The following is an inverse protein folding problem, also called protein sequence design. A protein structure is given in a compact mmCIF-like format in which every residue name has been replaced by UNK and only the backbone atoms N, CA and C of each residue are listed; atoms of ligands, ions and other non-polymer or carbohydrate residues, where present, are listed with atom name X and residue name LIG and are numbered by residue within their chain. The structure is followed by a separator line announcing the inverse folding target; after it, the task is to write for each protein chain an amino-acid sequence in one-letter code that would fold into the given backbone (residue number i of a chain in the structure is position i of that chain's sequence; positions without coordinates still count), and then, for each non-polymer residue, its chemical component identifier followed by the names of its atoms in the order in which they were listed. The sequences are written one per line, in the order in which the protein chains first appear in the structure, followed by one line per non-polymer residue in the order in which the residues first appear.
data_IF_334584945167
#
_entry.id   IF_334584945167
#
_cell.length_a   1.000
_cell.length_b   1.000
_cell.length_c   1.000
_cell.angle_alpha   90.00
_cell.angle_beta   90.00
_cell.angle_gamma   90.00
#
_symmetry.space_group_name_H-M   'P 1'
#
loop_
_entity.id
_entity.type
_entity.pdbx_description
1 polymer ?
#
# COMPACT_ATOMS: atom_id res chain seq x y z
N UNK A 1 3.53 25.24 -1.68
CA UNK A 1 3.15 23.88 -2.64
C UNK A 1 3.52 24.02 -3.93
N UNK A 2 4.89 23.46 -3.87
CA UNK A 2 5.47 23.56 -5.42
C UNK A 2 4.48 21.92 -6.33
N UNK A 3 4.47 22.56 -6.89
CA UNK A 3 3.23 21.95 -8.48
C UNK A 3 4.50 21.26 -8.98
N UNK A 4 4.65 19.82 -9.40
CA UNK A 4 5.25 19.12 -10.63
C UNK A 4 4.29 19.06 -11.89
N UNK A 5 4.13 19.25 -12.97
CA UNK A 5 3.70 18.33 -14.20
C UNK A 5 4.63 17.65 -14.69
N UNK A 6 4.25 16.09 -14.50
CA UNK A 6 4.64 15.05 -14.63
C UNK A 6 4.51 14.31 -16.11
N UNK A 7 4.73 13.60 -16.80
CA UNK A 7 4.62 12.88 -17.73
C UNK A 7 4.41 10.76 -16.98
N UNK A 8 3.49 10.47 -17.67
CA UNK A 8 2.91 9.19 -17.60
C UNK A 8 3.59 8.09 -18.36
N UNK A 9 5.26 7.79 -17.87
CA UNK A 9 5.55 6.78 -18.90
C UNK A 9 5.26 5.23 -19.04
N UNK A 10 4.14 5.04 -17.50
CA UNK A 10 3.13 3.48 -18.08
C UNK A 10 2.15 3.68 -17.37
N UNK A 11 1.23 3.57 -17.68
CA UNK A 11 -0.34 3.01 -17.03
C UNK A 11 -0.42 1.35 -17.44
N UNK A 12 -0.67 0.53 -16.21
CA UNK A 12 -1.58 -1.03 -16.93
C UNK A 12 -1.99 -1.17 -15.75
N UNK A 13 -2.80 -2.33 -15.73
CA UNK A 13 -3.55 -3.04 -14.72
C UNK A 13 -2.84 -3.90 -14.05
N UNK A 14 -2.28 -4.00 -12.69
CA UNK A 14 -1.51 -4.61 -11.56
C UNK A 14 -1.91 -5.74 -11.23
N UNK A 15 -3.72 -6.03 -10.96
CA UNK A 15 -4.77 -6.57 -10.84
C UNK A 15 -5.93 -6.28 -11.74
N UNK A 16 -7.14 -6.66 -11.73
CA UNK A 16 -8.40 -6.65 -12.40
C UNK A 16 -8.75 -5.04 -12.21
N UNK A 17 -8.41 -4.67 -10.80
CA UNK A 17 -9.22 -3.22 -10.52
C UNK A 17 -7.81 -2.42 -10.13
N UNK A 18 -6.69 -2.57 -9.95
CA UNK A 18 -5.53 -1.85 -9.37
C UNK A 18 -4.58 -1.61 -11.01
N UNK A 19 -4.44 -0.21 -10.56
CA UNK A 19 -3.44 0.02 -11.99
C UNK A 19 -2.17 0.23 -10.88
N UNK A 20 -0.86 -0.20 -11.68
CA UNK A 20 0.49 0.38 -11.99
C UNK A 20 0.38 1.72 -12.64
N UNK A 21 0.92 2.16 -11.98
CA UNK A 21 1.25 4.02 -12.94
C UNK A 21 2.76 3.98 -12.39
N UNK A 22 3.40 4.29 -13.78
CA UNK A 22 4.99 5.25 -13.89
C UNK A 22 5.11 6.31 -13.87
N UNK A 23 5.69 7.39 -13.33
CA UNK A 23 5.71 8.81 -13.57
C UNK A 23 7.10 9.40 -14.28
N UNK A 24 7.48 10.69 -14.49
CA UNK A 24 8.89 11.09 -14.75
C UNK A 24 8.83 11.66 -13.07
N UNK A 25 10.42 11.62 -12.79
CA UNK A 25 10.72 11.91 -11.62
C UNK A 25 11.55 13.23 -11.84
N UNK A 26 10.38 14.55 -10.96
CA UNK A 26 11.39 15.81 -10.74
C UNK A 26 12.64 16.16 -10.46
N UNK A 27 13.27 16.65 -10.67
CA UNK A 27 14.74 16.88 -10.06
C UNK A 27 14.55 17.24 -8.57
N UNK A 28 15.42 16.85 -7.76
CA UNK A 28 14.99 16.99 -6.17
C UNK A 28 13.87 16.53 -5.52
N UNK A 29 13.23 16.04 -6.42
CA UNK A 29 11.61 15.42 -5.39
C UNK A 29 12.02 13.62 -4.84
N UNK A 30 12.34 14.13 -3.50
CA UNK A 30 12.71 12.99 -2.99
C UNK A 30 11.52 12.51 -1.75
N UNK A 31 11.42 11.50 -1.17
CA UNK A 31 10.48 10.76 -0.25
C UNK A 31 11.26 9.64 0.41
N UNK A 32 10.90 9.03 1.40
CA UNK A 32 10.83 8.14 2.37
C UNK A 32 10.40 6.71 1.74
N UNK A 33 10.30 5.41 1.96
CA UNK A 33 9.56 4.42 2.08
C UNK A 33 8.44 4.71 2.86
N UNK A 34 7.23 4.31 2.32
CA UNK A 34 5.87 4.90 3.10
C UNK A 34 5.53 6.29 3.29
N UNK A 35 5.88 6.99 2.66
CA UNK A 35 5.45 8.81 2.14
C UNK A 35 4.70 8.42 1.10
N UNK A 36 3.49 9.80 1.20
CA UNK A 36 2.91 9.85 -0.41
C UNK A 36 2.87 11.64 -0.74
N UNK A 37 2.00 11.32 -1.73
CA UNK A 37 2.00 12.77 -2.75
C UNK A 37 0.40 13.33 -2.63
N UNK A 38 -0.13 13.85 -2.77
CA UNK A 38 -1.39 14.37 -3.61
C UNK A 38 -1.11 13.96 -5.09
N UNK A 39 -2.06 13.87 -6.13
CA UNK A 39 -2.16 13.90 -6.89
C UNK A 39 -3.39 14.00 -8.13
N UNK A 40 -3.36 15.95 -8.74
CA UNK A 40 -4.03 15.25 -9.71
C UNK A 40 -4.01 15.05 -11.29
N UNK A 41 -4.67 15.09 -11.92
CA UNK A 41 -4.85 15.32 -13.47
C UNK A 41 -4.84 16.40 -14.11
N UNK A 42 -3.67 16.58 -14.99
CA UNK A 42 -3.81 17.97 -15.68
C UNK A 42 -4.47 17.89 -16.91
N UNK A 43 -5.58 17.81 -16.56
CA UNK A 43 -7.00 17.91 -17.78
C UNK A 43 -8.20 18.96 -17.04
N UNK A 44 -9.03 19.88 -17.80
CA UNK A 44 -9.36 20.70 -17.48
C UNK A 44 -10.80 19.71 -16.97
N UNK A 45 -11.39 20.44 -15.20
CA UNK A 45 -11.91 19.88 -14.25
C UNK A 45 -11.69 18.83 -13.63
N UNK A 46 -10.17 18.32 -13.65
CA UNK A 46 -9.50 17.63 -12.56
C UNK A 46 -8.37 18.34 -11.82
N UNK A 47 -7.74 19.13 -12.17
CA UNK A 47 -6.34 19.90 -11.98
C UNK A 47 -6.64 20.18 -10.41
N UNK A 48 -7.56 20.07 -9.64
CA UNK A 48 -7.87 20.59 -8.25
C UNK A 48 -8.63 19.25 -7.72
N UNK A 49 -8.76 17.97 -8.20
CA UNK A 49 -9.27 17.19 -7.34
C UNK A 49 -7.71 16.59 -6.90
N UNK A 50 -7.65 16.64 -5.86
CA UNK A 50 -6.34 15.83 -5.35
C UNK A 50 -6.83 14.65 -4.38
N UNK A 51 -5.75 13.70 -4.92
CA UNK A 51 -6.01 12.32 -4.31
C UNK A 51 -4.54 11.99 -3.72
N UNK A 52 -4.60 11.12 -2.53
CA UNK A 52 -3.26 10.69 -2.18
C UNK A 52 -3.05 9.43 -2.63
N UNK A 53 -1.58 9.46 -2.89
CA UNK A 53 -0.63 8.07 -3.46
C UNK A 53 0.43 7.97 -2.66
N UNK A 54 0.84 6.65 -2.18
CA UNK A 54 1.90 6.41 -1.75
C UNK A 54 2.52 5.68 -2.43
N UNK A 55 3.86 6.47 -2.41
CA UNK A 55 5.04 5.72 -3.50
C UNK A 55 5.28 4.38 -2.79
N UNK A 56 5.60 3.65 -4.61
CA UNK A 56 5.57 2.29 -4.33
C UNK A 56 7.17 1.40 -4.79
N UNK A 57 7.88 2.55 -6.07
CA UNK A 57 8.84 2.65 -5.93
C UNK A 57 9.93 2.68 -5.09
N UNK A 58 11.19 2.87 -5.26
CA UNK A 58 12.36 3.09 -4.02
C UNK A 58 12.79 4.44 -4.53
N UNK A 59 13.12 5.36 -3.38
CA UNK A 59 14.09 6.45 -3.68
C UNK A 59 14.99 6.76 -3.82
N UNK A 60 15.72 5.74 -4.70
CA UNK A 60 16.86 5.96 -5.73
C UNK A 60 16.57 5.83 -6.74
N UNK A 61 15.51 5.53 -7.20
CA UNK A 61 14.75 5.20 -8.46
C UNK A 61 14.96 6.63 -9.83
N UNK A 62 15.24 6.31 -11.10
CA UNK A 62 14.83 8.11 -11.67
C UNK A 62 13.26 8.32 -12.25
N UNK A 63 12.36 7.36 -11.43
CA UNK A 63 10.85 7.35 -11.79
C UNK A 63 10.89 7.02 -10.45
N UNK A 64 8.60 7.62 -10.71
CA UNK A 64 7.73 7.58 -9.31
C UNK A 64 6.98 6.75 -9.50
N UNK A 65 6.11 5.46 -9.00
CA UNK A 65 5.83 4.30 -9.01
C UNK A 65 4.68 4.68 -7.69
N UNK A 66 3.18 4.34 -8.71
CA UNK A 66 2.00 4.03 -7.60
C UNK A 66 1.60 2.99 -7.95
N UNK A 67 0.47 2.13 -7.01
CA UNK A 67 -0.66 0.91 -7.08
C UNK A 67 -1.73 1.92 -6.07
N UNK A 68 -2.73 1.75 -7.39
CA UNK A 68 -3.85 2.39 -7.11
C UNK A 68 -5.18 1.46 -7.42
N UNK A 69 -6.29 1.95 -6.59
CA UNK A 69 -6.97 0.87 -6.74
C UNK A 69 -8.75 1.30 -7.02
N UNK A 70 -8.87 1.08 -8.32
CA UNK A 70 -9.64 2.08 -9.15
C UNK A 70 -11.65 1.11 -8.77
N UNK A 71 -11.96 2.24 -9.10
CA UNK A 71 -13.49 2.01 -8.76
C UNK A 71 -14.47 2.44 -10.04
N UNK A 72 -14.93 2.07 -10.69
CA UNK A 72 -15.34 2.29 -12.76
C UNK A 72 -16.84 3.15 -11.84
N UNK A 73 -17.71 2.95 -11.16
CA UNK A 73 -18.97 3.18 -11.23
C UNK A 73 -18.89 4.27 -10.30
N UNK A 74 -18.02 4.84 -9.77
CA UNK A 74 -17.75 6.31 -8.98
C UNK A 74 -16.81 7.48 -10.08
N UNK A 75 -17.58 8.80 -9.75
CA UNK A 75 -16.80 9.79 -10.41
C UNK A 75 -15.54 10.35 -9.96
N UNK A 76 -14.33 9.67 -9.85
CA UNK A 76 -13.14 10.18 -8.84
C UNK A 76 -12.21 10.02 -9.80
N UNK A 77 -10.91 10.70 -9.63
CA UNK A 77 -9.31 10.64 -10.23
C UNK A 77 -9.05 9.04 -10.35
N UNK A 78 -9.73 8.32 -9.48
CA UNK A 78 -9.15 7.22 -9.51
C UNK A 78 -9.47 5.94 -10.78
N UNK A 79 -11.07 6.61 -11.11
CA UNK A 79 -12.05 6.73 -12.34
C UNK A 79 -11.35 7.16 -13.64
N UNK A 80 -11.18 8.28 -13.61
CA UNK A 80 -10.15 9.45 -14.68
C UNK A 80 -9.15 8.76 -14.97
N UNK A 81 -8.20 8.28 -14.31
CA UNK A 81 -6.75 6.89 -14.76
C UNK A 81 -7.25 6.18 -15.87
N UNK A 82 -8.33 5.23 -15.49
CA UNK A 82 -8.55 4.09 -16.67
C UNK A 82 -8.61 4.86 -17.87
N UNK A 83 -8.76 5.95 -18.28
CA UNK A 83 -8.60 6.79 -19.51
C UNK A 83 -7.12 6.88 -20.15
N UNK A 84 -6.47 7.40 -18.86
CA UNK A 84 -5.28 7.97 -19.54
C UNK A 84 -3.89 7.09 -20.14
N UNK A 85 -3.13 6.97 -20.53
CA UNK A 85 -1.99 6.97 -21.34
C UNK A 85 -0.77 7.10 -21.27
N UNK A 86 0.29 6.63 -21.83
CA UNK A 86 1.66 7.13 -21.59
C UNK A 86 2.02 8.66 -22.97
N UNK A 87 2.30 9.62 -22.24
CA UNK A 87 2.24 10.89 -22.51
C UNK A 87 1.52 11.86 -21.76
N UNK A 88 0.62 11.28 -20.73
CA UNK A 88 -0.48 11.77 -20.33
C UNK A 88 0.23 12.76 -19.13
N UNK A 89 -0.56 13.61 -18.66
CA UNK A 89 0.03 14.76 -17.69
C UNK A 89 -0.73 14.19 -16.12
N UNK A 90 0.48 14.44 -15.16
CA UNK A 90 -0.28 14.18 -13.91
C UNK A 90 0.65 15.36 -13.19
N UNK A 91 -0.21 16.00 -12.01
CA UNK A 91 0.40 17.18 -11.09
C UNK A 91 0.77 16.51 -9.97
N UNK A 92 2.07 16.33 -9.77
CA UNK A 92 2.62 16.10 -8.17
C UNK A 92 2.44 16.79 -7.54
N UNK A 93 2.62 17.28 -5.89
CA UNK A 93 2.32 18.20 -5.11
C UNK A 93 3.08 17.86 -3.71
N UNK A 94 3.19 18.32 -2.75
CA UNK A 94 4.11 18.31 -1.94
C UNK A 94 4.19 17.04 -1.53
N UNK A 95 5.15 16.10 -1.00
CA UNK A 95 5.40 14.47 -0.27
C UNK A 95 5.25 14.96 1.13
N UNK A 96 4.37 14.04 1.90
CA UNK A 96 3.89 14.03 2.91
C UNK A 96 3.87 12.47 3.69
N UNK A 97 4.03 12.07 4.78
CA UNK A 97 3.84 10.79 5.54
C UNK A 97 2.67 10.05 5.77
N UNK A 98 2.37 8.60 5.23
CA UNK A 98 1.70 8.46 5.74
C UNK A 98 1.81 7.23 6.77
N UNK A 99 2.90 6.17 6.53
CA UNK A 99 3.66 5.14 7.95
C UNK A 99 5.00 5.43 7.29
N UNK A 100 5.54 5.45 8.58
CA UNK A 100 7.18 5.37 8.99
C UNK A 100 7.42 3.80 9.45
N UNK A 101 8.78 3.48 8.95
CA UNK A 101 8.90 2.35 9.23
C UNK A 101 9.74 2.81 10.30
N UNK A 102 9.58 1.73 11.71
CA UNK A 102 10.28 1.71 13.04
C UNK A 102 10.86 0.58 13.49
N UNK A 103 11.01 -0.01 12.69
CA UNK A 103 11.78 -1.70 13.14
C UNK A 103 11.17 -2.53 12.63
N UNK A 104 11.72 -3.59 13.02
CA UNK A 104 10.92 -4.99 12.67
C UNK A 104 9.56 -5.51 13.14
N UNK A 105 8.76 -5.82 12.25
CA UNK A 105 7.25 -6.31 12.98
C UNK A 105 6.05 -6.75 12.13
N UNK A 106 5.29 -6.75 12.54
CA UNK A 106 3.98 -7.30 11.27
C UNK A 106 3.11 -6.31 10.46
N UNK A 107 3.25 -6.38 9.44
CA UNK A 107 2.72 -5.63 8.66
C UNK A 107 1.32 -6.31 8.46
N UNK A 108 -0.29 -5.71 8.93
CA UNK A 108 -1.50 -5.86 8.18
C UNK A 108 -2.03 -4.85 7.59
N UNK A 109 -2.30 -5.38 6.16
CA UNK A 109 -2.87 -4.75 5.11
C UNK A 109 -4.24 -5.16 4.16
N UNK A 110 -5.37 -4.74 4.25
CA UNK A 110 -6.44 -5.07 3.67
C UNK A 110 -6.10 -4.00 2.24
N UNK A 111 -6.60 -4.84 0.77
CA UNK A 111 -6.55 -4.21 -0.14
C UNK A 111 -5.59 -3.15 -0.38
N UNK A 112 -5.76 -1.82 -0.86
CA UNK A 112 -5.20 -1.02 -1.43
C UNK A 112 -4.18 -0.47 -0.22
N UNK A 113 -4.81 -0.35 1.27
CA UNK A 113 -3.71 -0.32 2.08
C UNK A 113 -1.77 -0.86 2.15
N UNK A 114 -2.25 -2.38 1.49
CA UNK A 114 -0.36 -2.46 1.02
C UNK A 114 0.60 -1.87 0.85
N UNK A 115 0.13 -0.13 -0.17
CA UNK A 115 0.90 0.34 -0.45
C UNK A 115 1.83 0.86 0.19
N UNK A 116 1.56 1.55 1.35
CA UNK A 116 2.81 2.03 2.22
C UNK A 116 3.61 0.93 2.19
N UNK A 117 3.60 -0.19 2.24
CA UNK A 117 4.23 -1.56 3.06
C UNK A 117 5.19 -1.81 1.51
N UNK A 118 4.83 -2.11 0.23
CA UNK A 118 5.60 -1.76 -0.91
C UNK A 118 6.94 -1.29 -1.41
N UNK A 119 6.85 -0.56 -0.64
CA UNK A 119 8.28 0.53 -1.05
C UNK A 119 9.20 0.29 0.61
N UNK A 120 8.26 0.01 1.42
CA UNK A 120 9.32 -0.41 2.44
C UNK A 120 9.62 -1.67 2.52
N UNK A 121 9.07 -2.37 2.25
CA UNK A 121 9.66 -3.79 1.98
C UNK A 121 10.74 -4.26 0.48
N UNK A 122 10.35 -3.22 -0.53
CA UNK A 122 11.65 -3.09 -1.61
C UNK A 122 12.85 -2.71 -1.13
N UNK A 123 12.69 -1.81 -0.28
CA UNK A 123 13.81 -0.94 0.75
C UNK A 123 14.48 -1.68 1.73
N UNK A 124 14.00 -2.31 2.64
CA UNK A 124 14.47 -3.17 3.49
C UNK A 124 15.22 -4.62 2.38
N UNK A 125 14.63 -5.05 1.25
CA UNK A 125 15.24 -5.67 0.81
C UNK A 125 16.37 -5.68 0.13
N UNK A 126 16.55 -4.41 -0.75
CA UNK A 126 17.75 -3.99 -1.05
C UNK A 126 18.89 -3.45 -0.19
N UNK A 127 18.37 -3.71 1.03
CA UNK A 127 19.62 -3.19 2.25
C UNK A 127 19.80 -4.42 2.98
N UNK A 128 19.22 -5.74 3.01
CA UNK A 128 19.61 -7.06 3.16
C UNK A 128 18.81 -6.91 4.84
N UNK A 129 18.19 -6.15 5.34
CA UNK A 129 17.59 -6.08 6.26
C UNK A 129 15.88 -6.28 6.53
N UNK A 130 15.32 -7.10 6.10
CA UNK A 130 13.61 -7.81 6.01
C UNK A 130 14.02 -7.71 7.29
N UNK A 131 14.68 -8.92 7.70
CA UNK A 131 14.63 -9.58 9.37
C UNK A 131 13.40 -10.22 9.29
N UNK A 132 12.96 -10.45 10.51
CA UNK A 132 11.74 -11.30 10.70
C UNK A 132 10.17 -10.46 9.99
N UNK A 133 10.46 -9.37 9.54
CA UNK A 133 9.30 -8.22 9.42
C UNK A 133 8.35 -9.63 8.21
N UNK A 134 6.83 -9.38 8.25
CA UNK A 134 5.54 -10.03 8.33
C UNK A 134 4.93 -9.43 7.69
N UNK A 135 3.94 -9.94 6.66
CA UNK A 135 2.81 -9.16 5.83
C UNK A 135 1.76 -10.19 6.14
N UNK A 136 0.40 -9.68 6.84
CA UNK A 136 -0.80 -10.12 6.89
C UNK A 136 -1.58 -9.16 5.65
N UNK A 137 -2.13 -9.96 4.63
CA UNK A 137 -2.26 -9.22 3.81
C UNK A 137 -4.26 -10.49 3.24
N UNK A 138 -5.35 -9.14 3.54
CA UNK A 138 -6.49 -9.44 3.85
C UNK A 138 -7.11 -8.65 2.53
N UNK A 139 -7.78 -9.86 1.55
CA UNK A 139 -8.21 -9.51 0.47
C UNK A 139 -9.52 -9.91 -0.06
N UNK A 140 -10.17 -9.53 -0.92
CA UNK A 140 -11.79 -10.42 -1.38
C UNK A 140 -11.61 -11.83 -1.67
N UNK A 141 -11.08 -12.22 -2.59
CA UNK A 141 -10.09 -13.02 -4.10
C UNK A 141 -8.65 -12.86 -3.88
N UNK A 142 -8.47 -14.46 -4.57
CA UNK A 142 -6.52 -14.39 -4.93
C UNK A 142 -6.78 -13.37 -5.78
N UNK A 143 -7.53 -13.34 -7.09
CA UNK A 143 -7.31 -12.32 -8.02
C UNK A 143 -7.01 -10.81 -7.77
N UNK A 144 -7.67 -10.34 -5.90
CA UNK A 144 -7.19 -9.05 -5.60
C UNK A 144 -6.13 -8.94 -5.18
N UNK A 145 -4.91 -9.67 -4.50
CA UNK A 145 -3.95 -9.84 -4.08
C UNK A 145 -2.51 -8.85 -5.40
N UNK A 146 -2.52 -7.67 -4.34
CA UNK A 146 -1.61 -6.93 -5.96
C UNK A 146 -0.14 -7.54 -4.97
N UNK A 147 0.65 -7.82 -6.21
CA UNK A 147 2.01 -7.87 -6.31
C UNK A 147 2.25 -9.21 -5.19
N UNK A 148 1.17 -10.15 -5.22
CA UNK A 148 1.32 -11.56 -4.91
C UNK A 148 2.82 -12.31 -5.10
N UNK A 149 2.84 -12.44 -6.47
CA UNK A 149 4.33 -12.95 -6.55
C UNK A 149 5.84 -12.03 -6.09
N UNK A 150 5.45 -11.27 -6.15
CA UNK A 150 6.99 -10.66 -5.41
C UNK A 150 7.06 -10.66 -3.92
N UNK A 151 5.52 -10.16 -3.66
CA UNK A 151 5.67 -10.49 -1.59
C UNK A 151 5.94 -11.82 -1.35
N UNK A 152 5.57 -13.22 -2.09
CA UNK A 152 6.08 -14.18 -2.16
C UNK A 152 7.40 -14.70 -2.61
N UNK A 153 8.21 -13.93 -3.41
CA UNK A 153 9.61 -13.86 -3.52
C UNK A 153 10.10 -13.09 -2.58
N UNK A 154 9.92 -12.19 -1.97
CA UNK A 154 10.74 -11.11 -0.87
C UNK A 154 10.41 -11.66 1.10
N UNK A 155 9.37 -11.79 0.66
CA UNK A 155 9.06 -12.40 2.56
C UNK A 155 8.83 -14.40 2.56
N UNK A 156 8.10 -15.12 1.70
CA UNK A 156 8.51 -16.48 1.50
C UNK A 156 7.24 -16.64 2.50
N UNK A 157 7.31 -17.53 3.17
CA UNK A 157 6.67 -18.02 4.11
C UNK A 157 5.82 -17.26 5.25
N UNK A 158 6.87 -15.72 5.45
CA UNK A 158 6.04 -14.49 6.20
C UNK A 158 5.18 -13.67 5.10
N UNK A 159 4.56 -13.90 4.30
CA UNK A 159 3.71 -13.52 3.52
C UNK A 159 2.54 -14.19 3.83
N UNK A 160 1.17 -14.30 4.20
CA UNK A 160 0.51 -14.72 4.80
C UNK A 160 -0.95 -13.76 4.30
N UNK A 161 -1.96 -14.72 3.95
CA UNK A 161 -3.20 -13.87 3.02
C UNK A 161 -3.85 -14.75 3.48
N UNK A 162 -5.01 -13.91 3.69
CA UNK A 162 -6.40 -14.12 4.03
C UNK A 162 -7.94 -13.48 3.21
N UNK A 163 -8.51 -14.35 2.71
CA UNK A 163 -9.87 -14.06 1.36
C UNK A 163 -10.79 -14.08 2.09
N UNK A 164 -11.69 -13.28 2.23
CA UNK A 164 -13.22 -13.11 2.52
C UNK A 164 -14.51 -13.05 1.79
N UNK A 165 -14.21 -13.46 0.48
CA UNK A 165 -15.23 -13.93 -0.53
C UNK A 165 -14.94 -15.26 -0.99
N UNK A 166 -14.03 -15.49 -1.31
CA UNK A 166 -13.19 -16.85 -2.10
C UNK A 166 -12.97 -17.92 -1.12
N UNK A 167 -13.48 -19.39 -0.77
CA UNK A 167 -13.05 -20.29 -0.32
C UNK A 167 -12.18 -20.93 -0.94
N UNK A 168 -10.97 -21.50 -0.53
CA UNK A 168 -9.67 -22.11 -1.16
C UNK A 168 -9.05 -22.99 -0.35
N UNK A 169 -8.00 -24.20 -0.46
CA UNK A 169 -7.66 -24.69 0.32
C UNK A 169 -6.14 -23.72 0.41
N UNK A 170 -6.03 -23.10 -0.47
CA UNK A 170 -4.71 -22.62 -0.44
C UNK A 170 -4.24 -21.29 0.23
N UNK A 171 -5.49 -20.53 1.07
CA UNK A 171 -5.50 -19.85 2.18
C UNK A 171 -6.96 -20.11 3.54
N UNK A 172 -6.94 -19.17 4.21
CA UNK A 172 -8.06 -18.70 4.86
C UNK A 172 -8.87 -18.43 4.59
N UNK A 173 -9.77 -18.96 5.09
CA UNK A 173 -10.94 -18.07 4.88
C UNK A 173 -11.93 -16.90 5.76
N UNK A 174 -12.19 -15.69 5.36
CA UNK A 174 -12.86 -14.47 6.33
C UNK A 174 -12.27 -13.82 6.19
N UNK A 175 -12.50 -12.63 7.71
CA UNK A 175 -12.09 -11.90 8.01
C UNK A 175 -10.65 -12.24 9.08
N UNK A 176 -9.92 -10.86 9.10
CA UNK A 176 -8.65 -11.00 10.14
C UNK A 176 -10.10 -11.36 11.43
N UNK A 177 -9.51 -12.19 11.98
CA UNK A 177 -10.12 -12.20 13.62
C UNK A 177 -8.94 -12.07 14.97
N UNK A 178 -9.22 -11.72 16.17
CA UNK A 178 -8.50 -11.79 17.24
C UNK A 178 -7.66 -13.34 17.17
N UNK A 179 -8.38 -14.56 17.19
CA UNK A 179 -7.50 -15.91 16.87
C UNK A 179 -6.80 -15.97 16.26
N UNK A 180 -7.37 -15.22 14.31
CA UNK A 180 -6.44 -15.57 13.65
C UNK A 180 -5.08 -14.18 13.63
N UNK A 181 -4.98 -13.34 14.39
CA UNK A 181 -3.61 -12.76 14.86
C UNK A 181 -2.81 -13.08 15.79
N UNK A 182 -3.46 -14.27 16.82
CA UNK A 182 -2.86 -14.31 18.00
C UNK A 182 -2.33 -16.01 17.52
N UNK A 183 -2.18 -16.26 16.07
CA UNK A 183 -1.67 -17.81 15.67
C UNK A 183 -0.53 -17.31 14.76
N UNK A 184 -0.78 -16.25 14.16
CA UNK A 184 0.16 -15.87 12.88
C UNK A 184 0.81 -14.67 13.88
N UNK A 185 0.79 -13.94 14.67
CA UNK A 185 1.72 -12.43 14.77
C UNK A 185 3.21 -13.15 15.40
N UNK A 186 2.87 -14.33 15.72
CA UNK A 186 4.37 -15.12 16.94
C UNK A 186 4.30 -13.89 18.05
N UNK A 187 5.16 -13.63 18.23
CA UNK A 187 5.61 -12.60 19.65
C UNK A 187 4.63 -11.42 19.66
N UNK A 188 4.28 -10.43 20.92
CA UNK A 188 3.58 -9.11 21.05
C UNK A 188 4.62 -7.87 21.53
N UNK A 189 6.25 -8.15 21.61
CA UNK A 189 6.99 -7.12 21.73
C UNK A 189 7.71 -6.95 20.69
N UNK A 190 6.65 -6.65 19.64
CA UNK A 190 6.91 -6.20 18.45
C UNK A 190 6.36 -4.97 17.97
N UNK A 191 6.89 -4.26 16.55
CA UNK A 191 6.06 -3.18 15.62
C UNK A 191 4.63 -3.79 15.24
N UNK A 192 3.62 -2.80 14.93
CA UNK A 192 2.79 -3.34 14.17
C UNK A 192 2.18 -2.69 13.66
N UNK A 193 2.19 -2.97 11.87
CA UNK A 193 2.09 -1.61 10.91
C UNK A 193 0.42 -2.22 10.11
N UNK A 194 -0.51 -0.67 10.35
CA UNK A 194 -1.94 -1.35 10.21
C UNK A 194 -1.79 -0.20 8.92
N UNK A 195 -2.27 -0.82 7.73
CA UNK A 195 -3.20 0.20 6.67
C UNK A 195 -4.39 -0.69 5.90
N UNK A 196 -4.95 -0.37 5.88
CA UNK A 196 -6.38 -0.49 5.42
C UNK A 196 -7.51 -0.14 4.96
N UNK A 197 -9.26 -0.47 4.77
CA UNK A 197 -10.39 0.27 4.93
C UNK A 197 -10.47 0.45 6.68
N UNK A 198 -10.94 1.59 6.90
CA UNK A 198 -11.33 2.24 8.07
C UNK A 198 -11.44 0.55 8.80
N UNK A 199 -12.93 0.39 8.72
CA UNK A 199 -13.51 -0.80 9.59
C UNK A 199 -12.27 -1.99 9.61
N UNK A 200 -11.52 -2.35 8.86
CA UNK A 200 -10.63 -3.35 9.19
C UNK A 200 -9.73 -2.59 9.68
N UNK A 201 -9.30 -1.32 9.82
CA UNK A 201 -8.06 -0.95 10.88
C UNK A 201 -8.83 -0.99 12.16
N UNK A 202 -9.88 -0.27 12.77
CA UNK A 202 -10.84 -0.56 13.88
C UNK A 202 -10.75 -1.76 14.41
N UNK A 203 -11.12 -2.69 13.87
CA UNK A 203 -10.95 -4.04 14.50
C UNK A 203 -9.77 -4.70 14.47
N UNK A 204 -8.78 -4.51 13.99
CA UNK A 204 -7.78 -5.08 14.17
C UNK A 204 -6.65 -4.06 15.24
N UNK A 205 -6.95 -3.01 15.40
CA UNK A 205 -6.46 -2.44 16.53
C UNK A 205 -7.23 -2.69 17.83
N UNK A 206 -8.17 -2.99 18.25
CA UNK A 206 -8.85 -3.49 18.83
C UNK A 206 -8.52 -5.33 18.95
N UNK A 207 -8.42 -5.44 18.48
CA UNK A 207 -7.94 -6.79 18.41
C UNK A 207 -6.50 -6.73 19.07
N UNK A 208 -5.50 -6.47 18.28
CA UNK A 208 -4.25 -6.21 19.01
C UNK A 208 -4.16 -5.43 20.34
N UNK A 209 -5.12 -4.40 20.86
CA UNK A 209 -5.34 -4.20 22.23
C UNK A 209 -5.43 -5.16 23.03
N UNK A 210 -7.01 -6.10 22.94
CA UNK A 210 -6.75 -7.31 23.41
C UNK A 210 -5.55 -8.27 23.80
N UNK A 211 -5.10 -8.34 22.29
CA UNK A 211 -3.75 -9.12 23.13
C UNK A 211 -2.81 -8.65 23.74
N UNK A 212 -2.86 -7.28 24.34
CA UNK A 212 -2.05 -6.61 25.12
C UNK A 212 -0.67 -5.87 24.44
N UNK A 213 -0.94 -5.22 23.03
CA UNK A 213 -0.11 -5.15 22.18
C UNK A 213 0.12 -3.45 22.31
N UNK A 214 0.97 -2.52 22.77
CA UNK A 214 1.12 -1.19 23.48
C UNK A 214 0.77 -0.33 22.18
N UNK A 215 -0.39 0.74 22.22
CA UNK A 215 -0.33 1.84 21.23
C UNK A 215 0.97 2.53 21.03
N UNK A 216 1.75 2.64 21.48
CA UNK A 216 3.18 3.13 20.59
C UNK A 216 3.83 1.80 20.11
N UNK A 217 3.48 0.51 20.20
CA UNK A 217 3.97 -0.53 19.25
C UNK A 217 3.01 -0.73 17.86
N UNK A 218 1.87 0.39 17.89
CA UNK A 218 0.62 -0.20 16.63
C UNK A 218 0.94 1.13 15.85
N UNK A 219 1.77 1.13 14.50
CA UNK A 219 1.72 2.12 13.94
C UNK A 219 0.79 2.14 12.52
N UNK A 220 0.04 3.28 12.14
CA UNK A 220 -1.55 3.04 11.37
C UNK A 220 -1.06 4.47 10.62
N UNK A 221 -1.78 4.34 9.32
CA UNK A 221 -1.68 5.41 8.32
C UNK A 221 -2.26 6.35 9.18
N UNK A 222 -2.21 7.82 9.01
CA UNK A 222 -2.82 9.04 9.19
C UNK A 222 -3.17 9.54 7.56
N UNK A 223 -4.55 9.45 8.32
CA UNK A 223 -5.49 10.00 6.74
C UNK A 223 -5.87 11.72 6.96
#
# INVERSE_FOLDING_TARGET
MEEHIVKIKVIEHATHDVLRIVLEKPEGYNFNPGQATEISINKKGWEKERRPFTFTCLPSENYLEFHTKTYPERKSVTNELLSLKAGDQLILHDVWGTIGYKGEGVFIAGGAGVTPFIAIFRYLKSKNELGNSKLIFSNKKREDIILKKEFEKILGENFINILSEEDTNDYPHGHITEDFLKQNIGTVDQKFYVCGPPPMMDAVEGYLKNLGIKKEDIVKEEF
#
